data_IF_073889444591
#
_entry.id   IF_073889444591
#
_cell.length_a   1.000
_cell.length_b   1.000
_cell.length_c   1.000
_cell.angle_alpha   90.00
_cell.angle_beta   90.00
_cell.angle_gamma   90.00
#
_symmetry.space_group_name_H-M   'P 1'
#
loop_
_entity.id
_entity.type
_entity.pdbx_description
1 polymer ?
#
# COMPACT_ATOMS: atom_id res chain seq x y z
N UNK A 1 19.34 12.61 19.68
CA UNK A 1 20.05 11.89 21.06
C UNK A 1 20.59 10.34 21.06
N UNK A 2 22.00 10.30 20.26
CA UNK A 2 22.44 9.38 19.78
C UNK A 2 22.50 7.92 20.48
N UNK A 3 21.97 6.88 19.86
CA UNK A 3 22.58 5.61 20.96
C UNK A 3 23.86 5.26 20.36
N UNK A 4 24.49 5.94 19.56
CA UNK A 4 26.08 5.60 19.80
C UNK A 4 27.00 6.54 19.54
N UNK A 5 27.60 5.95 20.56
CA UNK A 5 29.40 6.88 20.92
C UNK A 5 30.69 6.32 20.10
N UNK A 6 31.66 7.04 19.87
CA UNK A 6 33.01 6.23 19.75
C UNK A 6 33.97 6.47 20.16
N UNK A 7 35.22 5.80 20.93
CA UNK A 7 36.29 6.01 21.21
C UNK A 7 37.51 6.49 20.11
N UNK A 8 37.11 6.56 19.12
CA UNK A 8 37.94 7.09 17.85
C UNK A 8 38.26 5.29 16.73
N UNK A 9 38.19 4.18 17.35
CA UNK A 9 38.57 3.09 17.07
C UNK A 9 37.13 2.06 17.01
N UNK A 10 36.89 2.36 18.05
CA UNK A 10 35.44 1.56 18.65
C UNK A 10 33.97 2.56 18.90
N UNK A 11 32.93 1.82 18.24
CA UNK A 11 31.90 2.45 18.45
C UNK A 11 31.19 1.62 19.61
N UNK A 12 30.85 2.64 20.45
CA UNK A 12 29.97 2.15 21.78
C UNK A 12 28.40 2.00 21.58
N UNK A 13 27.30 0.82 21.49
CA UNK A 13 26.00 0.98 21.02
C UNK A 13 25.54 1.11 22.32
N UNK A 14 24.64 2.14 22.50
CA UNK A 14 23.67 2.02 24.16
C UNK A 14 22.59 0.82 24.09
N UNK A 15 22.56 -0.19 23.05
CA UNK A 15 21.64 -1.20 23.23
C UNK A 15 22.18 -2.43 23.42
N UNK A 16 23.99 -2.25 23.69
CA UNK A 16 24.69 -3.66 23.73
C UNK A 16 24.77 -3.61 25.37
N UNK A 17 24.73 -2.24 26.08
CA UNK A 17 24.65 -2.37 27.62
C UNK A 17 23.46 -2.96 28.30
N UNK A 18 23.83 -3.44 29.48
CA UNK A 18 22.58 -3.97 30.28
C UNK A 18 23.05 -2.94 31.28
N UNK A 19 21.66 -2.61 32.47
CA UNK A 19 21.79 -1.45 33.46
C UNK A 19 23.10 -1.26 34.18
N UNK A 20 23.39 -2.49 35.16
CA UNK A 20 24.70 -2.73 35.64
C UNK A 20 25.92 -2.41 34.91
N UNK A 21 26.05 -2.59 33.32
CA UNK A 21 26.86 -2.13 32.71
C UNK A 21 27.08 -0.89 32.02
N UNK A 22 25.85 -0.06 32.15
CA UNK A 22 25.28 1.23 31.38
C UNK A 22 26.04 2.12 32.64
N UNK A 23 25.38 1.76 33.84
CA UNK A 23 25.74 2.64 35.31
C UNK A 23 27.30 2.74 35.47
N UNK A 24 28.31 1.84 35.34
CA UNK A 24 29.54 1.45 35.23
C UNK A 24 30.15 2.29 34.17
N UNK A 25 29.58 2.34 32.86
CA UNK A 25 30.31 3.67 32.03
C UNK A 25 29.52 4.49 32.26
N UNK A 26 28.62 4.79 32.96
CA UNK A 26 28.39 6.44 33.45
C UNK A 26 29.31 6.68 34.76
N UNK A 27 29.83 5.69 35.53
CA UNK A 27 31.16 6.05 36.03
C UNK A 27 32.11 6.25 35.97
N UNK A 28 32.78 5.86 34.65
CA UNK A 28 33.68 5.80 34.58
C UNK A 28 34.35 6.65 32.94
N UNK A 29 32.97 7.13 32.22
CA UNK A 29 32.97 7.70 30.79
C UNK A 29 33.90 8.28 30.67
N UNK A 30 34.54 9.21 31.53
CA UNK A 30 35.45 10.72 31.79
C UNK A 30 37.03 9.77 31.45
N UNK A 31 37.51 9.09 31.66
CA UNK A 31 38.44 8.47 31.44
C UNK A 31 38.67 7.68 29.68
N UNK A 32 37.80 7.81 29.10
CA UNK A 32 37.29 6.61 28.24
C UNK A 32 37.27 7.70 26.89
N UNK A 33 37.41 9.21 26.73
CA UNK A 33 37.60 9.96 25.94
C UNK A 33 36.09 9.56 24.97
N UNK A 34 35.44 9.75 25.20
CA UNK A 34 33.76 9.52 24.27
C UNK A 34 33.93 10.24 23.39
N UNK A 35 33.39 10.75 22.32
CA UNK A 35 33.11 11.16 21.23
C UNK A 35 31.72 11.01 20.35
N UNK A 36 31.00 12.04 19.94
CA UNK A 36 29.67 12.12 19.69
C UNK A 36 29.86 11.27 17.78
N UNK A 37 29.82 11.02 16.92
CA UNK A 37 29.98 10.95 15.71
C UNK A 37 29.69 11.54 14.85
N UNK A 38 28.88 12.47 15.14
CA UNK A 38 27.85 13.79 14.15
C UNK A 38 29.39 14.84 14.19
N UNK A 39 30.22 14.71 15.32
CA UNK A 39 30.96 16.16 15.46
C UNK A 39 32.09 15.84 15.94
N UNK A 40 32.72 14.72 16.34
CA UNK A 40 33.71 14.54 16.95
C UNK A 40 33.51 15.11 18.74
N UNK A 41 32.98 15.65 18.90
CA UNK A 41 32.45 16.70 20.43
C UNK A 41 32.54 15.82 21.76
N UNK A 42 32.83 15.97 22.77
CA UNK A 42 32.71 14.62 24.07
C UNK A 42 31.38 14.22 24.33
N UNK A 43 31.26 13.10 24.17
CA UNK A 43 30.00 12.52 24.61
C UNK A 43 30.38 11.70 26.46
N UNK A 44 28.85 12.04 26.74
CA UNK A 44 28.42 11.61 27.85
C UNK A 44 27.14 10.35 28.12
N UNK A 45 26.98 9.59 28.20
CA UNK A 45 26.17 8.49 28.73
C UNK A 45 25.13 9.36 29.74
N UNK A 46 23.60 8.83 28.95
CA UNK A 46 22.21 9.60 30.03
C UNK A 46 21.21 8.65 29.82
N UNK A 47 20.65 8.28 30.87
CA UNK A 47 19.39 7.59 31.07
C UNK A 47 18.19 8.91 31.09
N UNK A 48 17.29 8.55 30.22
CA UNK A 48 15.98 9.57 29.78
C UNK A 48 15.69 9.09 31.11
N UNK A 49 14.25 10.02 31.14
CA UNK A 49 13.59 9.90 32.46
C UNK A 49 12.46 8.97 31.63
N UNK A 50 12.34 8.46 30.85
CA UNK A 50 11.79 7.02 30.55
C UNK A 50 12.58 5.35 30.54
N UNK A 51 13.94 5.85 30.99
CA UNK A 51 14.42 4.75 31.29
C UNK A 51 15.63 4.04 29.69
N UNK A 52 15.09 4.74 28.47
CA UNK A 52 16.26 4.69 27.17
C UNK A 52 17.63 5.57 27.86
N UNK A 53 18.64 4.51 26.93
CA UNK A 53 20.05 4.44 27.59
C UNK A 53 20.26 5.55 26.32
N UNK A 54 21.22 6.44 26.28
CA UNK A 54 21.77 7.33 25.23
C UNK A 54 22.92 8.11 25.23
N UNK A 55 23.60 8.75 24.38
CA UNK A 55 24.72 9.53 24.61
C UNK A 55 24.24 10.99 24.06
N UNK A 56 24.92 11.89 25.21
CA UNK A 56 24.50 13.67 24.93
C UNK A 56 25.77 14.20 24.23
N UNK A 57 25.81 15.20 23.62
CA UNK A 57 26.99 16.13 23.56
C UNK A 57 27.43 16.67 25.48
N UNK A 58 28.17 16.71 25.78
CA UNK A 58 29.00 17.01 27.17
C UNK A 58 28.66 18.44 27.28
N UNK A 59 28.88 19.24 26.50
CA UNK A 59 28.65 21.07 26.29
C UNK A 59 27.68 21.15 25.01
N UNK A 60 26.78 21.80 25.03
CA UNK A 60 26.13 22.67 24.23
C UNK A 60 26.87 23.59 23.33
N UNK A 61 26.93 23.36 22.07
CA UNK A 61 27.63 23.65 21.09
C UNK A 61 27.23 23.90 19.71
N UNK A 62 27.61 24.24 18.76
CA UNK A 62 27.42 24.73 17.24
C UNK A 62 26.76 23.45 16.29
N UNK A 63 26.88 22.11 16.95
CA UNK A 63 25.86 20.84 16.53
C UNK A 63 24.79 20.95 16.00
N UNK A 64 24.59 20.95 14.93
CA UNK A 64 23.19 21.34 13.72
C UNK A 64 22.20 19.51 14.35
N UNK A 65 22.97 18.75 14.91
CA UNK A 65 22.13 17.52 15.20
C UNK A 65 20.50 17.79 15.89
N UNK A 66 19.77 17.49 15.68
CA UNK A 66 18.56 17.98 16.04
C UNK A 66 18.28 17.02 17.45
N UNK A 67 17.78 17.14 17.92
CA UNK A 67 17.28 16.31 19.44
C UNK A 67 16.15 15.45 19.09
N UNK A 68 15.86 13.90 19.25
CA UNK A 68 14.91 12.68 19.48
C UNK A 68 14.24 12.86 20.16
N UNK A 69 13.38 12.39 20.18
CA UNK A 69 12.19 11.68 21.36
C UNK A 69 12.49 10.80 21.77
N UNK A 70 11.94 10.69 23.18
CA UNK A 70 12.33 9.44 23.49
C UNK A 70 11.69 7.92 22.62
N UNK A 71 10.50 8.47 22.44
CA UNK A 71 9.82 6.66 21.42
C UNK A 71 10.93 6.41 20.29
N UNK A 72 11.24 7.77 19.69
CA UNK A 72 12.46 7.45 18.50
C UNK A 72 13.29 6.57 18.77
N UNK A 73 13.94 6.92 20.01
CA UNK A 73 15.26 5.99 20.39
C UNK A 73 14.66 4.90 21.40
N UNK A 74 13.65 4.54 21.72
CA UNK A 74 12.93 3.33 22.27
C UNK A 74 12.73 2.62 21.04
N UNK A 75 12.09 2.74 20.23
CA UNK A 75 12.02 1.86 18.89
C UNK A 75 13.50 1.39 18.07
N UNK A 76 14.29 2.76 17.57
CA UNK A 76 15.68 2.22 17.09
C UNK A 76 16.45 1.23 18.28
N UNK A 77 16.58 0.96 19.24
CA UNK A 77 16.80 0.71 20.71
C UNK A 77 16.25 -0.68 20.05
N UNK A 78 14.73 -0.88 19.96
CA UNK A 78 13.86 -2.63 20.08
C UNK A 78 14.60 -3.03 18.74
N UNK A 79 14.44 -2.49 17.38
CA UNK A 79 14.53 -2.85 16.37
C UNK A 79 16.29 -3.42 16.22
N UNK A 80 17.65 -2.75 16.55
CA UNK A 80 19.17 -2.81 16.80
C UNK A 80 18.60 -4.14 17.81
N UNK A 81 18.47 -4.35 18.43
CA UNK A 81 18.50 -5.62 19.68
C UNK A 81 18.05 -6.67 19.07
N UNK A 82 16.96 -6.27 18.37
CA UNK A 82 16.19 -7.56 17.72
C UNK A 82 16.71 -8.04 16.18
N UNK A 83 17.57 -7.02 16.06
CA UNK A 83 18.18 -7.42 14.95
C UNK A 83 19.43 -8.37 15.46
N UNK A 84 20.40 -7.43 16.20
CA UNK A 84 21.44 -7.92 16.82
C UNK A 84 21.40 -9.31 17.19
N UNK A 85 20.15 -9.88 18.33
CA UNK A 85 20.10 -11.15 18.20
C UNK A 85 19.57 -12.17 17.32
N UNK A 86 19.61 -11.56 16.28
CA UNK A 86 18.97 -12.58 15.01
C UNK A 86 20.35 -12.75 14.53
N UNK A 87 21.67 -12.41 15.00
CA UNK A 87 22.70 -12.82 14.58
C UNK A 87 23.24 -11.36 13.31
N UNK A 88 22.50 -10.21 13.07
CA UNK A 88 23.38 -9.74 12.09
C UNK A 88 24.28 -8.41 13.15
N UNK A 89 25.06 -8.17 12.01
CA UNK A 89 26.20 -6.77 12.55
C UNK A 89 25.32 -5.76 12.71
N UNK A 90 24.75 -5.00 13.92
CA UNK A 90 23.71 -3.35 13.69
C UNK A 90 24.83 -2.70 14.07
N UNK A 91 24.55 -1.32 13.51
CA UNK A 91 25.42 0.05 13.85
C UNK A 91 24.18 0.83 13.57
N UNK A 92 24.03 1.57 14.90
CA UNK A 92 23.16 2.90 14.76
C UNK A 92 23.51 3.96 14.22
N UNK A 93 22.77 4.90 13.61
CA UNK A 93 23.08 6.51 12.94
C UNK A 93 23.85 5.98 12.02
N UNK A 94 23.91 4.54 11.35
CA UNK A 94 25.57 4.97 10.47
C UNK A 94 25.57 5.65 9.36
N UNK A 95 26.53 6.64 8.73
CA UNK A 95 26.05 7.10 7.81
C UNK A 95 26.56 6.20 6.50
N UNK A 96 25.80 7.03 5.75
CA UNK A 96 26.58 5.96 4.28
C UNK A 96 26.57 7.57 3.13
N UNK A 97 26.54 7.22 1.60
CA UNK A 97 26.80 7.75 0.58
C UNK A 97 26.28 6.87 -0.56
N UNK A 98 25.02 7.34 -1.57
CA UNK A 98 25.09 6.68 -2.60
C UNK A 98 26.29 7.16 -4.02
N UNK A 99 26.18 6.20 -4.95
CA UNK A 99 27.09 6.55 -5.50
C UNK A 99 27.47 8.03 -6.64
N UNK A 100 26.09 8.41 -6.26
CA UNK A 100 26.72 9.94 -6.75
C UNK A 100 26.57 11.19 -5.87
N UNK A 101 27.17 10.58 -4.49
CA UNK A 101 28.06 11.30 -3.61
C UNK A 101 26.52 11.80 -2.58
N UNK A 102 25.50 11.35 -2.67
CA UNK A 102 24.65 12.18 -1.31
C UNK A 102 24.68 11.05 -0.74
N UNK A 103 24.83 12.13 0.15
CA UNK A 103 24.85 11.46 2.28
C UNK A 103 23.35 11.21 1.97
N UNK A 104 23.26 9.86 3.56
CA UNK A 104 22.23 9.00 4.21
C UNK A 104 22.78 8.61 5.41
N UNK A 105 21.70 8.76 6.51
CA UNK A 105 22.07 8.11 7.84
C UNK A 105 21.05 7.15 7.90
N UNK A 106 21.59 6.22 8.13
CA UNK A 106 20.59 4.90 8.36
C UNK A 106 20.05 4.91 10.36
N UNK A 107 19.23 4.90 10.65
CA UNK A 107 18.83 4.97 11.96
C UNK A 107 19.05 3.78 12.54
N UNK A 108 18.86 2.84 11.99
CA UNK A 108 19.24 1.49 12.31
C UNK A 108 20.08 0.72 11.32
N UNK A 109 20.94 0.06 11.17
CA UNK A 109 22.17 -0.11 9.97
C UNK A 109 21.96 -1.54 10.13
N UNK A 110 22.07 -2.59 9.29
CA UNK A 110 21.96 -4.04 9.88
C UNK A 110 22.78 -4.99 8.41
N UNK A 111 23.44 -5.60 8.74
CA UNK A 111 24.56 -6.79 7.92
C UNK A 111 24.77 -7.82 8.23
N UNK A 112 24.37 -9.00 7.38
CA UNK A 112 25.03 -10.16 7.19
C UNK A 112 25.39 -10.63 6.22
N UNK A 113 26.56 -10.86 5.55
CA UNK A 113 27.50 -11.66 4.54
C UNK A 113 27.10 -10.53 3.60
N UNK A 114 26.38 -10.56 2.66
CA UNK A 114 26.24 -9.42 1.35
C UNK A 114 24.88 -8.68 1.72
N UNK A 115 23.92 -8.96 2.52
CA UNK A 115 22.85 -8.63 2.97
C UNK A 115 23.19 -7.04 3.74
N UNK A 116 22.17 -6.36 3.36
CA UNK A 116 22.31 -5.10 4.11
C UNK A 116 21.08 -4.35 4.02
N UNK A 117 19.93 -4.05 5.22
CA UNK A 117 19.15 -3.42 5.24
C UNK A 117 19.51 -2.27 6.12
N UNK A 118 18.41 -1.17 5.86
CA UNK A 118 18.63 0.06 6.58
C UNK A 118 17.17 0.04 7.34
N UNK A 119 17.25 -0.02 8.61
CA UNK A 119 15.55 0.33 9.13
C UNK A 119 15.32 1.98 9.18
N UNK A 120 14.14 2.87 9.16
CA UNK A 120 14.05 4.04 9.45
C UNK A 120 12.45 4.38 10.58
N UNK A 121 13.06 4.80 11.37
CA UNK A 121 12.09 5.31 12.44
C UNK A 121 11.21 6.75 12.47
N UNK A 122 10.13 6.60 11.84
CA UNK A 122 9.27 8.22 11.66
C UNK A 122 8.79 8.44 12.38
N UNK A 123 8.85 9.39 13.77
CA UNK A 123 8.02 9.32 14.80
C UNK A 123 7.35 11.08 14.41
N UNK A 124 7.98 12.16 13.75
CA UNK A 124 7.15 13.10 13.33
C UNK A 124 6.70 13.00 11.53
N UNK A 125 5.84 14.04 11.55
CA UNK A 125 4.95 13.29 10.24
C UNK A 125 6.55 13.95 9.12
N UNK A 126 5.71 13.18 7.85
CA UNK A 126 6.94 13.03 6.54
C UNK A 126 6.26 12.77 5.60
N UNK A 127 6.37 13.54 4.65
CA UNK A 127 5.66 13.55 3.50
C UNK A 127 6.23 12.31 2.49
N UNK A 128 5.31 11.27 1.97
CA UNK A 128 5.41 10.19 1.53
C UNK A 128 6.80 10.74 0.35
N UNK A 129 6.41 11.44 -0.78
CA UNK A 129 7.74 12.06 -1.58
C UNK A 129 8.94 11.87 -0.91
N UNK A 130 9.30 11.96 0.43
CA UNK A 130 10.40 12.57 0.95
C UNK A 130 10.85 11.25 1.67
N UNK A 131 9.71 9.96 1.94
CA UNK A 131 10.04 8.63 2.26
C UNK A 131 10.55 8.05 0.56
N UNK A 132 10.13 8.19 -0.34
CA UNK A 132 10.70 7.52 -1.60
C UNK A 132 12.09 8.54 -1.80
N UNK A 133 12.39 9.12 -1.66
CA UNK A 133 13.52 9.77 -2.11
C UNK A 133 14.84 9.38 -1.18
N UNK A 134 14.59 9.24 0.03
CA UNK A 134 15.34 8.42 1.44
C UNK A 134 15.07 6.94 0.84
N UNK A 135 14.10 6.76 0.51
CA UNK A 135 14.19 5.00 0.06
C UNK A 135 14.81 4.58 -1.41
N UNK A 136 15.17 5.26 -2.45
CA UNK A 136 15.78 5.69 -3.44
C UNK A 136 17.02 5.68 -3.37
N UNK A 137 18.05 6.30 -1.69
CA UNK A 137 18.97 6.83 -1.80
C UNK A 137 19.79 5.27 -1.40
N UNK A 138 18.79 4.61 -0.31
CA UNK A 138 19.52 3.19 0.21
C UNK A 138 19.22 2.44 -1.35
N UNK A 139 18.71 2.25 -1.73
CA UNK A 139 18.51 1.19 -3.24
C UNK A 139 19.31 1.60 -3.82
N UNK A 140 19.96 2.74 -4.29
CA UNK A 140 21.15 3.51 -4.92
C UNK A 140 22.38 2.92 -4.49
N UNK A 141 22.36 2.67 -3.39
CA UNK A 141 23.51 2.47 -2.48
C UNK A 141 23.77 0.57 -2.11
N UNK A 142 22.53 0.10 -2.84
CA UNK A 142 22.22 -1.27 -2.48
C UNK A 142 22.12 -1.63 -1.24
N UNK A 143 21.30 -1.00 -0.70
CA UNK A 143 20.82 -0.53 0.41
C UNK A 143 19.29 -1.36 0.64
N UNK A 144 18.59 -2.17 1.26
CA UNK A 144 17.60 -2.40 1.36
C UNK A 144 16.63 -1.48 2.57
N UNK A 145 15.83 -1.12 2.34
CA UNK A 145 14.99 0.60 3.28
C UNK A 145 14.18 -0.46 4.07
N UNK A 146 13.21 -0.20 5.23
CA UNK A 146 12.08 -0.33 5.60
C UNK A 146 11.64 0.30 6.70
N UNK A 147 10.44 0.93 6.74
CA UNK A 147 10.09 2.14 7.33
C UNK A 147 9.11 1.79 8.73
N UNK A 148 9.57 2.39 9.84
CA UNK A 148 8.15 2.19 10.66
C UNK A 148 8.07 3.61 11.48
N UNK A 149 6.81 3.81 10.65
CA UNK A 149 5.78 5.25 11.16
C UNK A 149 5.50 5.14 12.05
N UNK A 150 5.32 6.08 13.32
CA UNK A 150 4.58 6.63 14.27
C UNK A 150 3.08 6.58 13.94
N UNK A 151 2.10 6.12 15.00
CA UNK A 151 0.48 5.72 14.72
C UNK A 151 -0.12 6.67 13.85
N UNK A 152 -0.68 6.40 12.88
CA UNK A 152 -1.65 6.98 11.97
C UNK A 152 -2.82 7.46 12.62
N UNK A 153 -3.04 8.77 12.64
CA UNK A 153 -4.38 9.73 12.95
C UNK A 153 -6.03 9.22 12.21
N UNK A 154 -5.42 9.27 11.07
CA UNK A 154 -5.97 9.51 10.03
C UNK A 154 -6.86 8.09 9.53
N UNK A 155 -6.59 7.05 9.68
CA UNK A 155 -6.77 5.30 9.20
C UNK A 155 -6.59 5.24 7.95
N UNK A 156 -5.98 6.18 7.33
CA UNK A 156 -5.44 5.61 6.63
C UNK A 156 -4.28 5.11 6.63
N UNK A 157 -3.67 3.83 5.58
CA UNK A 157 -2.69 3.04 5.69
C UNK A 157 -1.53 3.60 5.13
N UNK A 158 -0.06 3.53 5.58
CA UNK A 158 0.71 4.20 4.91
C UNK A 158 0.47 3.16 3.44
N UNK A 159 0.66 4.28 2.12
CA UNK A 159 1.17 3.66 1.04
C UNK A 159 2.68 2.88 1.24
N UNK A 160 2.54 1.29 0.54
CA UNK A 160 3.86 0.38 1.29
C UNK A 160 3.60 -0.21 -0.36
N UNK A 161 4.53 -0.79 -0.73
CA UNK A 161 5.18 -1.35 -1.61
C UNK A 161 6.00 -2.80 -1.60
N UNK A 162 6.36 -3.29 -2.27
CA UNK A 162 7.70 -4.35 -2.28
C UNK A 162 9.36 -3.55 -2.40
N UNK A 163 9.21 -2.40 -2.52
CA UNK A 163 10.22 -1.61 -3.23
C UNK A 163 10.70 -0.54 -2.02
N UNK A 164 9.49 0.05 -1.26
CA UNK A 164 9.21 0.71 -0.45
C UNK A 164 8.53 0.17 0.80
N UNK A 165 9.01 -0.99 1.55
CA UNK A 165 8.59 -1.64 2.98
C UNK A 165 7.93 -0.31 4.09
N UNK A 166 6.74 0.57 3.91
CA UNK A 166 6.44 0.88 5.04
C UNK A 166 5.76 0.34 5.57
N UNK A 167 5.76 0.86 7.36
CA UNK A 167 4.89 -0.23 8.60
C UNK A 167 4.10 1.25 8.97
N UNK A 168 3.09 0.92 9.84
CA UNK A 168 2.71 2.01 10.78
C UNK A 168 2.65 1.09 12.48
N UNK A 169 3.19 1.30 12.91
CA UNK A 169 3.01 1.38 14.14
C UNK A 169 1.73 1.53 15.16
N UNK A 170 0.93 0.72 16.06
CA UNK A 170 0.25 0.96 17.27
C UNK A 170 0.36 2.33 17.90
N UNK A 171 -0.18 2.96 18.66
CA UNK A 171 -0.34 3.72 19.96
C UNK A 171 0.26 3.31 20.90
N UNK A 172 1.67 3.35 21.83
CA UNK A 172 2.35 3.09 22.78
C UNK A 172 3.40 3.71 23.62
N UNK A 173 3.21 3.32 24.35
CA UNK A 173 4.24 4.02 25.54
C UNK A 173 5.40 3.44 26.10
N UNK A 174 6.57 4.65 26.15
CA UNK A 174 7.84 3.94 26.21
C UNK A 174 7.99 3.31 26.91
N UNK A 175 9.02 1.91 26.73
CA UNK A 175 9.10 0.80 27.76
C UNK A 175 7.94 -0.26 27.34
N UNK A 176 7.16 -0.25 26.20
CA UNK A 176 6.43 -1.29 26.24
C UNK A 176 6.40 -1.23 24.55
N UNK A 177 7.08 -2.24 24.25
CA UNK A 177 7.44 -2.51 23.00
C UNK A 177 5.63 -2.39 21.93
N UNK A 178 6.04 -1.49 21.03
CA UNK A 178 5.01 -1.50 20.45
C UNK A 178 4.47 -2.35 19.22
N UNK A 179 3.30 -2.58 18.92
CA UNK A 179 2.81 -3.53 17.98
C UNK A 179 2.71 -2.82 16.47
N UNK A 180 2.82 -3.30 15.69
CA UNK A 180 3.03 -3.24 14.12
C UNK A 180 1.63 -3.49 13.20
N UNK A 181 0.77 -2.09 12.77
CA UNK A 181 -0.50 -2.21 13.04
C UNK A 181 -0.76 -3.29 11.47
N UNK A 182 -1.96 -4.00 12.20
CA UNK A 182 -2.13 -5.13 10.76
C UNK A 182 -1.54 -6.28 11.32
N UNK A 183 -0.33 -7.15 11.64
CA UNK A 183 0.25 -8.02 11.75
C UNK A 183 0.02 -8.38 13.59
N UNK A 184 -0.22 -9.52 13.87
CA UNK A 184 0.26 -9.90 15.52
C UNK A 184 1.46 -9.93 15.90
N UNK A 185 2.15 -8.98 15.84
CA UNK A 185 3.26 -9.13 15.69
C UNK A 185 4.35 -7.86 16.96
N UNK A 186 5.03 -7.78 17.90
CA UNK A 186 4.99 -6.51 18.58
C UNK A 186 6.79 -6.17 17.24
N UNK A 187 7.36 -5.17 17.56
CA UNK A 187 8.11 -4.75 17.01
C UNK A 187 9.54 -5.06 16.65
N UNK A 188 9.82 -5.68 17.87
CA UNK A 188 11.04 -6.94 17.71
C UNK A 188 10.55 -7.89 17.01
N UNK A 189 9.53 -8.53 17.38
CA UNK A 189 9.37 -9.85 16.61
C UNK A 189 8.67 -9.75 15.24
N UNK A 190 8.62 -8.39 14.47
CA UNK A 190 8.45 -7.95 13.37
C UNK A 190 9.68 -8.31 12.94
N UNK A 191 10.83 -7.28 13.30
CA UNK A 191 12.02 -6.94 12.36
C UNK A 191 12.22 -8.52 12.73
N UNK A 192 12.39 -9.36 13.33
CA UNK A 192 13.15 -10.54 13.37
C UNK A 192 12.75 -11.46 12.21
N UNK A 193 11.05 -11.24 12.24
CA UNK A 193 10.23 -11.83 10.43
C UNK A 193 10.81 -11.51 9.47
N UNK A 194 10.62 -9.88 9.69
CA UNK A 194 11.66 -9.17 8.02
C UNK A 194 12.86 -9.87 7.94
N UNK A 195 13.53 -9.96 8.75
CA UNK A 195 15.00 -10.25 8.96
C UNK A 195 15.18 -11.83 8.25
N UNK A 196 14.29 -12.43 9.04
CA UNK A 196 14.31 -14.07 8.98
C UNK A 196 13.52 -13.98 7.22
N UNK A 197 12.62 -13.52 6.73
CA UNK A 197 12.05 -13.56 5.37
C UNK A 197 10.51 -14.66 5.60
N UNK A 198 10.03 -14.46 6.97
CA UNK A 198 8.80 -14.87 7.08
C UNK A 198 7.83 -13.48 6.52
N UNK A 199 8.22 -12.41 5.92
CA UNK A 199 7.13 -11.66 5.41
C UNK A 199 7.64 -11.87 3.95
N UNK A 200 6.34 -11.63 3.38
CA UNK A 200 6.66 -11.59 1.81
C UNK A 200 5.51 -10.60 1.51
N UNK A 201 6.16 -9.62 0.22
CA UNK A 201 4.75 -9.22 -0.20
C UNK A 201 4.31 -10.12 -1.74
N UNK A 202 2.63 -10.10 -1.26
CA UNK A 202 2.03 -10.49 -2.46
C UNK A 202 1.07 -9.29 -2.83
N UNK A 203 0.67 -10.13 -4.39
CA UNK A 203 -0.13 -9.21 -5.07
C UNK A 203 -1.26 -10.60 -5.00
N UNK A 204 -2.43 -10.12 -4.40
CA UNK A 204 -3.50 -11.08 -4.62
C UNK A 204 -4.52 -11.31 -5.94
N UNK A 205 -4.45 -12.37 -6.64
CA UNK A 205 -4.95 -12.60 -7.52
C UNK A 205 -6.35 -13.27 -7.07
N UNK A 206 -7.66 -12.02 -7.91
CA UNK A 206 -8.76 -13.24 -7.48
C UNK A 206 -9.35 -13.25 -8.81
N UNK A 207 -10.38 -14.22 -9.03
CA UNK A 207 -11.44 -13.88 -10.17
C UNK A 207 -12.48 -13.16 -9.40
N UNK A 208 -12.95 -12.54 -10.39
CA UNK A 208 -13.89 -11.52 -10.85
C UNK A 208 -15.32 -12.14 -11.54
N UNK A 209 -16.33 -12.61 -11.51
CA UNK A 209 -17.19 -12.95 -12.52
C UNK A 209 -18.06 -11.48 -12.26
N UNK A 210 -18.49 -10.92 -14.27
CA UNK A 210 -19.23 -9.79 -14.32
C UNK A 210 -19.98 -10.41 -14.64
N UNK A 211 -21.73 -9.82 -14.36
CA UNK A 211 -22.77 -9.76 -15.26
C UNK A 211 -23.20 -8.70 -15.90
N UNK A 212 -23.45 -8.88 -17.39
CA UNK A 212 -23.77 -7.18 -17.73
C UNK A 212 -24.71 -8.00 -18.21
N UNK A 213 -25.99 -7.15 -17.66
CA UNK A 213 -27.37 -7.32 -17.99
C UNK A 213 -27.56 -6.29 -19.47
N UNK A 214 -28.27 -7.42 -20.64
CA UNK A 214 -28.88 -6.68 -21.75
C UNK A 214 -30.38 -6.91 -22.46
N UNK A 215 -30.70 -6.12 -23.58
CA UNK A 215 -31.79 -6.06 -23.53
C UNK A 215 -31.60 -6.85 -25.32
N UNK A 216 -32.40 -7.74 -25.65
CA UNK A 216 -32.63 -8.27 -27.23
C UNK A 216 -33.64 -7.57 -28.14
N UNK A 217 -32.57 -6.77 -28.66
CA UNK A 217 -33.48 -5.88 -29.76
C UNK A 217 -33.09 -5.87 -31.28
N UNK A 218 -32.94 -5.01 -31.91
CA UNK A 218 -32.31 -4.57 -33.75
C UNK A 218 -31.91 -3.64 -32.98
N UNK A 219 -30.74 -3.28 -34.47
CA UNK A 219 -30.49 -1.64 -34.67
C UNK A 219 -31.49 -0.70 -35.27
N UNK A 220 -31.27 0.04 -34.70
CA UNK A 220 -32.58 1.46 -35.02
C UNK A 220 -32.04 1.51 -36.65
N UNK A 221 -30.66 1.67 -37.21
CA UNK A 221 -30.10 1.57 -38.46
C UNK A 221 -30.20 0.63 -39.05
N UNK A 222 -29.74 -0.11 -38.83
CA UNK A 222 -29.11 -1.96 -39.89
C UNK A 222 -30.36 -2.84 -39.45
N UNK A 223 -31.13 -2.83 -38.70
CA UNK A 223 -32.27 -3.62 -38.33
C UNK A 223 -31.98 -4.65 -37.62
N UNK A 224 -30.74 -5.12 -38.11
CA UNK A 224 -29.98 -6.70 -37.28
C UNK A 224 -30.60 -7.01 -36.05
N UNK A 225 -30.48 -8.23 -35.48
CA UNK A 225 -30.45 -8.45 -34.39
C UNK A 225 -29.16 -8.16 -33.65
N UNK A 226 -29.28 -7.80 -32.16
CA UNK A 226 -28.55 -7.24 -31.17
C UNK A 226 -28.86 -7.27 -29.72
N UNK A 227 -27.77 -7.34 -28.73
CA UNK A 227 -27.91 -7.06 -27.38
C UNK A 227 -27.52 -6.07 -27.06
N UNK A 228 -28.26 -4.98 -26.93
CA UNK A 228 -28.28 -3.48 -25.77
C UNK A 228 -27.63 -3.95 -24.12
N UNK A 229 -26.56 -3.00 -24.29
CA UNK A 229 -26.00 -3.09 -22.35
C UNK A 229 -27.35 -2.31 -22.02
N UNK A 230 -27.38 -3.01 -20.60
CA UNK A 230 -28.31 -1.54 -20.15
C UNK A 230 -28.09 -1.59 -18.45
N UNK A 231 -27.05 -2.72 -18.23
CA UNK A 231 -26.52 -2.92 -16.84
C UNK A 231 -25.39 -3.81 -16.45
N UNK A 232 -25.29 -3.89 -15.72
CA UNK A 232 -24.26 -4.35 -14.72
C UNK A 232 -24.11 -4.94 -13.38
N UNK A 233 -24.61 -6.29 -13.08
CA UNK A 233 -24.83 -6.88 -11.74
C UNK A 233 -23.60 -7.69 -10.85
N UNK A 234 -23.30 -7.41 -9.65
CA UNK A 234 -22.14 -8.03 -9.14
C UNK A 234 -22.89 -9.43 -8.82
N UNK A 235 -23.99 -10.18 -9.30
CA UNK A 235 -24.37 -11.06 -9.20
C UNK A 235 -25.15 -11.72 -9.94
N UNK A 236 -25.25 -13.15 -10.21
CA UNK A 236 -26.81 -13.87 -10.72
C UNK A 236 -27.77 -14.00 -10.16
N UNK A 237 -27.96 -13.91 -8.48
CA UNK A 237 -28.72 -13.67 -7.85
C UNK A 237 -29.60 -12.47 -7.11
N UNK A 238 -29.08 -11.49 -7.49
CA UNK A 238 -29.74 -9.98 -7.44
C UNK A 238 -29.90 -9.23 -8.24
N UNK A 239 -30.82 -9.98 -9.12
CA UNK A 239 -30.95 -9.70 -10.73
C UNK A 239 -32.27 -8.23 -10.26
N UNK A 240 -31.79 -6.66 -10.25
CA UNK A 240 -32.88 -5.73 -11.21
C UNK A 240 -33.22 -5.00 -10.36
N UNK A 241 -32.22 -4.55 -8.69
CA UNK A 241 -32.78 -3.38 -8.21
C UNK A 241 -32.84 -1.72 -9.09
N UNK A 242 -32.26 -1.63 -10.19
CA UNK A 242 -31.36 -0.71 -10.53
C UNK A 242 -32.06 -0.17 -12.33
N UNK A 243 -33.15 -0.11 -12.85
CA UNK A 243 -33.39 -0.15 -14.26
C UNK A 243 -33.18 0.74 -14.94
N UNK A 244 -32.27 1.36 -15.90
CA UNK A 244 -31.93 2.82 -16.55
C UNK A 244 -33.38 2.85 -17.62
N UNK A 245 -34.46 3.38 -16.52
CA UNK A 245 -35.92 3.73 -17.18
C UNK A 245 -35.43 4.78 -18.22
N UNK A 246 -34.74 5.72 -18.27
CA UNK A 246 -34.89 7.01 -18.99
C UNK A 246 -33.51 6.98 -19.37
N UNK A 247 -33.69 8.10 -20.63
CA UNK A 247 -32.51 8.12 -21.52
C UNK A 247 -31.26 8.70 -21.07
N UNK A 248 -31.29 9.61 -20.02
CA UNK A 248 -29.87 9.82 -18.54
C UNK A 248 -29.80 8.71 -18.04
N UNK A 249 -30.55 8.22 -17.10
CA UNK A 249 -29.94 6.83 -16.33
C UNK A 249 -29.29 5.91 -16.71
N UNK A 250 -29.61 5.94 -18.28
CA UNK A 250 -28.99 4.77 -19.49
C UNK A 250 -27.56 5.03 -19.74
N UNK A 251 -27.63 6.00 -20.15
CA UNK A 251 -26.14 6.70 -20.37
C UNK A 251 -25.23 7.00 -19.24
N UNK A 252 -25.91 6.97 -17.73
CA UNK A 252 -25.11 6.97 -16.51
C UNK A 252 -24.68 5.52 -16.05
N UNK A 253 -25.27 4.36 -16.56
CA UNK A 253 -25.60 2.75 -16.73
C UNK A 253 -24.28 2.82 -17.67
N UNK A 254 -23.95 2.91 -18.92
CA UNK A 254 -23.07 2.40 -20.04
C UNK A 254 -22.09 3.09 -19.31
N UNK A 255 -21.79 4.70 -18.84
CA UNK A 255 -20.51 5.11 -18.40
C UNK A 255 -19.86 4.32 -17.04
N UNK A 256 -21.04 3.66 -16.34
CA UNK A 256 -19.94 2.57 -14.97
C UNK A 256 -19.76 1.57 -15.58
N UNK A 257 -20.68 1.14 -16.77
CA UNK A 257 -20.21 -0.68 -17.69
C UNK A 257 -19.03 -0.19 -18.22
N UNK A 258 -18.51 1.09 -19.09
CA UNK A 258 -17.58 1.15 -19.98
C UNK A 258 -16.35 1.34 -18.94
N UNK A 259 -16.56 2.18 -17.66
CA UNK A 259 -15.20 2.20 -16.50
C UNK A 259 -14.89 1.26 -16.19
N UNK A 260 -15.39 -0.17 -16.66
CA UNK A 260 -15.22 -1.33 -15.79
C UNK A 260 -14.85 -2.78 -16.54
N UNK A 261 -15.23 -2.48 -18.32
CA UNK A 261 -15.32 -3.33 -19.35
C UNK A 261 -15.43 -2.46 -20.39
N UNK A 262 -14.05 -3.12 -21.59
CA UNK A 262 -13.56 -2.39 -22.70
C UNK A 262 -14.57 -2.58 -23.92
N UNK A 263 -14.70 -2.15 -24.90
CA UNK A 263 -15.60 -2.27 -26.04
C UNK A 263 -15.44 -4.02 -26.32
N UNK A 264 -13.79 -4.06 -26.59
CA UNK A 264 -13.51 -5.51 -26.97
C UNK A 264 -14.18 -6.63 -26.14
N UNK A 265 -14.07 -6.41 -24.64
CA UNK A 265 -14.41 -7.64 -23.94
C UNK A 265 -16.57 -7.74 -24.23
N UNK A 266 -16.76 -6.45 -24.33
CA UNK A 266 -18.59 -6.36 -24.53
C UNK A 266 -18.51 -7.08 -26.19
N UNK A 267 -17.79 -6.38 -27.32
CA UNK A 267 -18.19 -7.09 -28.43
C UNK A 267 -17.78 -8.64 -28.65
N UNK A 268 -16.57 -8.94 -27.88
CA UNK A 268 -17.07 -10.84 -27.13
C UNK A 268 -17.27 -11.27 -27.00
N UNK A 269 -18.45 -11.03 -25.94
CA UNK A 269 -19.49 -11.57 -25.13
C UNK A 269 -21.33 -11.34 -26.59
N UNK A 270 -20.62 -10.69 -27.64
CA UNK A 270 -21.81 -10.74 -28.55
C UNK A 270 -22.89 -9.46 -28.27
N UNK A 271 -22.44 -8.36 -27.31
CA UNK A 271 -23.09 -7.38 -26.10
C UNK A 271 -22.54 -6.10 -27.54
N UNK A 272 -23.49 -5.03 -28.13
CA UNK A 272 -23.48 -3.92 -27.87
C UNK A 272 -21.94 -2.94 -27.58
N UNK A 273 -21.10 -2.28 -28.17
CA UNK A 273 -19.56 -1.83 -27.53
C UNK A 273 -20.89 -0.74 -27.23
N UNK A 274 -20.09 -0.12 -26.05
CA UNK A 274 -19.79 1.35 -25.45
C UNK A 274 -19.34 2.96 -26.16
N UNK A 275 -19.62 3.67 -26.49
CA UNK A 275 -18.59 4.87 -26.83
C UNK A 275 -19.58 6.23 -26.42
N UNK A 276 -18.70 7.42 -26.03
CA UNK A 276 -19.44 8.48 -25.91
C UNK A 276 -19.23 9.25 -27.21
N UNK A 277 -20.52 10.12 -27.09
CA UNK A 277 -20.74 11.17 -28.19
C UNK A 277 -21.24 12.37 -27.68
N UNK A 278 -20.19 13.33 -27.87
CA UNK A 278 -20.44 14.40 -27.46
C UNK A 278 -21.70 15.45 -27.53
N UNK A 279 -21.56 14.77 -29.16
CA UNK A 279 -22.58 15.46 -30.48
C UNK A 279 -23.91 14.31 -30.80
N UNK A 280 -25.12 13.99 -30.76
CA UNK A 280 -25.97 13.52 -31.33
C UNK A 280 -27.05 14.20 -31.97
N UNK A 281 -27.57 13.61 -33.06
CA UNK A 281 -28.15 14.58 -34.21
C UNK A 281 -27.99 15.70 -34.47
N UNK A 282 -26.88 16.28 -34.40
CA UNK A 282 -26.56 17.85 -34.31
C UNK A 282 -26.61 18.72 -33.15
N UNK A 283 -26.69 17.79 -31.75
CA UNK A 283 -27.53 18.49 -30.95
C UNK A 283 -26.01 18.42 -29.25
N UNK A 284 -25.94 18.90 -28.63
CA UNK A 284 -25.23 18.72 -27.74
C UNK A 284 -25.80 17.72 -26.57
N UNK A 285 -25.14 16.51 -26.40
CA UNK A 285 -26.23 15.46 -26.09
C UNK A 285 -25.64 15.28 -24.06
N UNK A 286 -27.05 15.53 -23.35
CA UNK A 286 -26.91 15.28 -22.06
C UNK A 286 -26.29 14.13 -21.38
N UNK A 287 -26.85 13.37 -22.36
CA UNK A 287 -26.64 11.58 -21.91
C UNK A 287 -25.53 11.00 -23.07
N UNK A 288 -24.42 11.62 -22.83
CA UNK A 288 -23.21 11.26 -24.14
C UNK A 288 -23.10 10.03 -24.49
N UNK A 289 -23.21 8.97 -23.33
CA UNK A 289 -22.91 7.53 -23.55
C UNK A 289 -23.62 6.69 -24.15
N UNK A 290 -23.61 5.45 -24.99
CA UNK A 290 -24.30 5.00 -25.74
C UNK A 290 -24.16 3.96 -26.50
N UNK A 291 -25.03 2.98 -26.47
CA UNK A 291 -24.55 1.63 -27.29
C UNK A 291 -25.01 1.50 -28.62
N UNK A 292 -23.55 0.67 -29.17
CA UNK A 292 -22.85 1.18 -30.53
C UNK A 292 -23.30 0.08 -31.48
N UNK A 293 -23.61 -0.12 -32.34
CA UNK A 293 -24.55 -1.29 -33.16
C UNK A 293 -22.99 -2.42 -33.38
N UNK A 294 -22.83 -3.68 -33.04
CA UNK A 294 -21.37 -4.59 -33.39
C UNK A 294 -21.66 -4.58 -34.84
N UNK A 295 -22.36 -4.59 -35.66
CA UNK A 295 -22.79 -4.87 -37.26
C UNK A 295 -22.36 -3.63 -38.15
N UNK A 296 -22.65 -2.08 -37.47
CA UNK A 296 -22.99 -1.17 -38.56
C UNK A 296 -22.16 -0.12 -37.69
N UNK A 297 -22.17 0.04 -36.61
CA UNK A 297 -21.57 0.88 -35.88
C UNK A 297 -22.11 2.18 -35.79
N UNK A 298 -23.58 2.04 -36.01
CA UNK A 298 -24.21 3.07 -35.64
C UNK A 298 -24.76 3.31 -34.05
N UNK A 299 -25.09 4.47 -33.34
CA UNK A 299 -25.14 4.73 -32.13
C UNK A 299 -26.06 4.42 -32.09
N UNK A 300 -26.98 3.89 -30.92
CA UNK A 300 -28.30 3.50 -30.67
C UNK A 300 -28.83 4.41 -29.88
N UNK A 301 -29.91 5.39 -30.30
CA UNK A 301 -29.98 5.92 -29.24
C UNK A 301 -30.85 6.19 -27.52
N UNK A 302 -30.59 6.53 -27.14
CA UNK A 302 -30.98 5.92 -25.51
C UNK A 302 -32.16 6.02 -24.90
N UNK A 303 -33.05 6.57 -25.79
CA UNK A 303 -34.72 7.15 -26.02
C UNK A 303 -35.25 6.17 -27.04
N UNK A 304 -34.58 5.04 -27.34
CA UNK A 304 -34.83 4.01 -28.40
C UNK A 304 -34.62 2.53 -27.60
N UNK A 305 -33.99 2.34 -26.99
CA UNK A 305 -33.35 1.55 -26.08
C UNK A 305 -34.24 1.76 -24.87
N UNK A 306 -33.93 2.82 -24.22
CA UNK A 306 -35.35 3.05 -22.84
C UNK A 306 -36.79 2.36 -23.10
N UNK A 307 -36.52 2.89 -23.98
CA UNK A 307 -38.45 2.59 -24.65
C UNK A 307 -38.62 0.86 -24.61
N UNK A 308 -37.61 0.36 -25.88
CA UNK A 308 -38.10 -0.65 -25.84
C UNK A 308 -37.84 -1.75 -23.94
N UNK A 309 -37.07 -1.35 -23.25
CA UNK A 309 -36.73 -1.63 -22.52
C UNK A 309 -37.87 -1.60 -21.20
N UNK A 310 -38.65 -0.49 -21.05
CA UNK A 310 -40.15 -0.15 -19.88
C UNK A 310 -40.89 -0.94 -21.35
N UNK A 311 -40.89 -1.13 -22.46
CA UNK A 311 -42.41 -2.47 -23.04
C UNK A 311 -41.64 -3.63 -22.11
N UNK A 312 -40.24 -3.89 -22.76
CA UNK A 312 -39.34 -5.63 -21.67
C UNK A 312 -40.12 -5.32 -20.17
N UNK A 313 -40.02 -4.77 -19.69
CA UNK A 313 -40.07 -4.43 -17.86
C UNK A 313 -41.51 -4.90 -17.37
N UNK A 314 -42.37 -4.32 -18.15
CA UNK A 314 -43.90 -4.07 -18.14
C UNK A 314 -43.97 -2.61 -17.42
N UNK A 315 -45.40 -2.17 -17.09
CA UNK A 315 -45.56 -0.73 -17.13
C UNK A 315 -44.84 -0.23 -15.46
N UNK A 316 -44.66 1.22 -15.46
CA UNK A 316 -43.65 1.45 -14.44
C UNK A 316 -44.99 1.60 -13.05
N UNK A 317 -45.86 1.38 -12.65
CA UNK A 317 -46.55 1.13 -11.78
C UNK A 317 -46.38 -0.78 -11.28
N UNK A 318 -46.38 -1.49 -12.50
CA UNK A 318 -46.17 -2.89 -11.32
C UNK A 318 -44.93 -3.22 -11.15
N UNK A 319 -44.00 -2.24 -11.84
CA UNK A 319 -42.58 -2.79 -11.23
C UNK A 319 -42.29 -3.21 -9.69
N UNK A 320 -43.09 -4.50 -9.47
CA UNK A 320 -42.75 -5.17 -8.01
C UNK A 320 -41.25 -5.46 -8.03
N UNK A 321 -40.40 -5.59 -6.87
CA UNK A 321 -39.11 -5.90 -6.39
C UNK A 321 -39.67 -7.35 -5.75
N UNK A 322 -38.94 -8.13 -6.47
CA UNK A 322 -38.76 -8.67 -7.75
C UNK A 322 -39.52 -8.48 -8.46
N UNK A 323 -39.17 -8.25 -10.17
CA UNK A 323 -40.71 -8.45 -11.43
C UNK A 323 -41.36 -9.76 -11.14
N UNK A 324 -42.57 -9.91 -11.06
CA UNK A 324 -42.94 -11.04 -10.77
C UNK A 324 -42.91 -12.44 -12.19
N UNK A 325 -42.77 -11.58 -13.80
CA UNK A 325 -42.07 -12.29 -14.85
C UNK A 325 -40.77 -11.39 -15.14
N UNK A 326 -39.50 -11.73 -15.61
CA UNK A 326 -38.46 -11.35 -16.65
C UNK A 326 -38.91 -11.50 -18.09
N UNK A 327 -38.89 -10.31 -18.67
CA UNK A 327 -38.88 -11.12 -20.26
C UNK A 327 -38.22 -12.05 -21.16
N UNK A 328 -38.39 -12.60 -21.96
CA UNK A 328 -37.57 -13.30 -22.58
C UNK A 328 -36.42 -13.19 -22.92
N UNK A 329 -36.43 -11.41 -23.04
CA UNK A 329 -36.09 -10.15 -24.10
C UNK A 329 -34.81 -9.77 -22.62
N UNK A 330 -34.95 -9.95 -21.73
CA UNK A 330 -33.68 -9.55 -20.93
C UNK A 330 -32.62 -10.57 -20.59
N UNK A 331 -31.47 -10.52 -20.51
CA UNK A 331 -30.60 -11.41 -20.31
C UNK A 331 -29.42 -10.88 -19.80
N UNK A 332 -28.39 -11.44 -18.97
CA UNK A 332 -27.14 -11.69 -18.80
C UNK A 332 -26.04 -12.27 -19.53
N UNK A 333 -25.25 -11.52 -20.06
CA UNK A 333 -23.63 -12.15 -20.49
C UNK A 333 -23.02 -12.12 -19.07
N UNK A 334 -21.99 -13.71 -19.39
CA UNK A 334 -21.11 -13.42 -18.10
C UNK A 334 -19.84 -13.48 -18.64
N UNK A 335 -19.13 -12.36 -17.50
CA UNK A 335 -17.53 -12.45 -17.84
C UNK A 335 -16.66 -12.43 -16.59
N UNK A 336 -15.50 -13.67 -16.82
CA UNK A 336 -15.02 -14.50 -15.67
C UNK A 336 -13.64 -13.84 -16.38
N UNK A 337 -12.86 -12.91 -14.78
CA UNK A 337 -11.45 -12.75 -15.68
C UNK A 337 -10.90 -12.63 -14.16
N UNK A 338 -9.47 -12.96 -13.99
CA UNK A 338 -8.09 -12.73 -13.04
C UNK A 338 -8.19 -11.40 -12.88
N UNK A 339 -8.32 -10.67 -11.63
CA UNK A 339 -7.77 -9.14 -11.67
C UNK A 339 -6.47 -9.39 -10.12
N UNK A 340 -5.73 -8.13 -10.26
CA UNK A 340 -4.72 -8.28 -9.26
C UNK A 340 -5.57 -7.41 -8.59
N UNK A 341 -5.12 -7.65 -6.65
CA UNK A 341 -5.68 -6.71 -5.95
C UNK A 341 -4.66 -5.86 -5.73
N UNK A 342 -4.74 -4.77 -4.45
CA UNK A 342 -3.73 -3.98 -4.10
C UNK A 342 -2.48 -4.99 -3.41
N UNK A 343 -0.98 -4.41 -3.78
CA UNK A 343 -0.19 -5.57 -3.07
C UNK A 343 0.22 -5.17 -1.59
N UNK A 344 0.27 -6.43 -0.74
CA UNK A 344 0.05 -6.27 0.57
C UNK A 344 1.46 -7.22 1.36
N UNK A 345 1.56 -6.87 2.48
CA UNK A 345 2.70 -7.51 3.18
C UNK A 345 2.08 -8.56 3.87
N UNK A 346 2.44 -9.92 4.33
CA UNK A 346 1.90 -10.65 4.53
C UNK A 346 2.83 -12.02 5.48
N UNK A 347 2.89 -11.57 7.12
CA UNK A 347 3.12 -12.89 7.66
C UNK A 347 3.17 -14.12 7.19
N UNK A 348 3.67 -14.84 7.32
CA UNK A 348 3.86 -16.52 7.05
C UNK A 348 4.44 -17.35 8.40
N UNK A 349 3.68 -18.18 8.89
CA UNK A 349 3.93 -19.29 9.23
C UNK A 349 5.59 -19.95 9.15
N UNK A 350 6.75 -20.20 9.88
CA UNK A 350 7.88 -21.14 9.57
C UNK A 350 7.73 -22.67 8.98
N UNK A 351 6.51 -22.76 8.57
CA UNK A 351 6.46 -24.03 7.90
C UNK A 351 6.34 -23.96 6.14
N UNK A 352 6.40 -22.97 5.27
CA UNK A 352 6.50 -22.81 3.92
C UNK A 352 7.89 -22.35 3.57
N UNK A 353 9.21 -22.71 3.68
CA UNK A 353 9.91 -22.05 2.87
C UNK A 353 10.40 -23.75 1.98
N UNK A 354 9.71 -23.60 1.13
CA UNK A 354 10.10 -24.38 0.40
C UNK A 354 11.90 -24.58 -0.14
N UNK A 355 12.26 -25.77 0.09
CA UNK A 355 14.16 -26.12 -0.40
C UNK A 355 14.21 -25.60 -1.69
N UNK A 356 14.00 -24.46 -2.35
CA UNK A 356 14.50 -24.65 -3.89
C UNK A 356 15.88 -24.34 -4.07
N UNK A 357 16.46 -25.21 -4.32
CA UNK A 357 18.09 -25.57 -4.79
C UNK A 357 18.69 -24.07 -5.43
N UNK A 358 19.91 -24.38 -4.06
CA UNK A 358 21.08 -23.80 -3.84
C UNK A 358 21.79 -24.79 -5.31
N UNK A 359 22.16 -23.89 -6.94
CA UNK A 359 22.48 -24.98 -7.66
C UNK A 359 23.93 -23.83 -8.21
N UNK A 360 25.15 -24.56 -8.11
CA UNK A 360 26.17 -23.71 -8.35
C UNK A 360 26.77 -22.73 -8.57
#
# INVERSE_FOLDING_TARGET
>A
MPLRATTGTTNLHAFEFEEGQWEELKATYKRLGLTMPCCQRAAVPKTSPLGNYFFAHARKGPCATAPESAQHLYCKQLIAQAAHAAGWTVTTERPGACPTGEAWIADVFCERGRAQVAFEVQMSPQPHAETLRRQRRYRDSGVRGAWFHAPMKSGIAPLTDKETPVFSLEDFEVGVPPRVKGFPLALPEFVEALLGKRLTYEVPEYTRTLHVGYLLGECWTCKRQLKHVCGMLDSAEQPWWYHPLTAASLSQTLAGVQAALSSSELAGLGLNRIEQYEINLGRRSKAPTSNICLHCNAPQPNEYVTEKLRAALGAPGELKNPPARVSSLLGAAVLTRTERGAGRWKLHDAAAVPSGHLAA
#
